data_IF_995187226606
#
_entry.id   IF_995187226606
#
_cell.length_a   1.000
_cell.length_b   1.000
_cell.length_c   1.000
_cell.angle_alpha   90.00
_cell.angle_beta   90.00
_cell.angle_gamma   90.00
#
_symmetry.space_group_name_H-M   'P 1'
#
loop_
_entity.id
_entity.type
_entity.pdbx_description
1 polymer ?
#
# COMPACT_ATOMS: atom_id res chain seq x y z
N UNK A 1 11.98 8.24 -4.46
CA UNK A 1 12.35 7.91 -3.14
C UNK A 1 11.58 6.60 -2.99
N UNK A 2 12.31 5.56 -2.48
CA UNK A 2 11.58 4.44 -2.20
C UNK A 2 10.38 4.97 -1.39
N UNK A 3 10.55 5.65 -0.35
CA UNK A 3 9.58 5.67 1.13
C UNK A 3 8.15 6.21 0.03
N UNK A 4 8.37 6.89 -0.90
CA UNK A 4 7.36 7.71 -1.71
C UNK A 4 6.40 6.40 -2.45
N UNK A 5 7.29 6.32 -2.89
CA UNK A 5 6.79 4.84 -3.99
C UNK A 5 6.29 3.65 -3.22
N UNK A 6 6.37 3.27 -2.09
CA UNK A 6 5.96 2.90 -1.14
C UNK A 6 4.32 3.24 -1.04
N UNK A 7 4.51 4.02 -0.54
CA UNK A 7 3.44 4.80 0.30
C UNK A 7 2.40 4.95 -1.04
N UNK A 8 2.75 5.47 -2.14
CA UNK A 8 1.93 5.32 -3.74
C UNK A 8 1.46 3.86 -3.62
N UNK A 9 2.36 3.00 -3.63
CA UNK A 9 1.98 1.82 -3.92
C UNK A 9 0.81 1.00 -2.69
N UNK A 10 0.74 1.34 -1.35
CA UNK A 10 0.10 1.37 -0.51
C UNK A 10 -1.47 1.83 -0.38
N UNK A 11 -1.44 3.22 -1.13
CA UNK A 11 -2.49 3.97 -1.06
C UNK A 11 -3.36 3.15 -2.32
N UNK A 12 -2.79 2.90 -3.62
CA UNK A 12 -3.11 2.12 -4.29
C UNK A 12 -4.28 0.81 -4.51
N UNK A 13 -3.66 0.35 -3.57
CA UNK A 13 -3.96 -1.58 -2.87
C UNK A 13 -5.18 -0.91 -2.14
N UNK A 14 -5.37 0.18 -1.23
CA UNK A 14 -6.21 0.50 -0.48
C UNK A 14 -7.18 0.97 -0.98
N UNK A 15 -7.26 1.90 -1.44
CA UNK A 15 -8.25 2.71 -2.46
C UNK A 15 -8.39 3.02 -3.76
N UNK A 16 -7.56 1.90 -4.57
CA UNK A 16 -7.56 2.26 -6.07
C UNK A 16 -8.60 1.90 -6.62
N UNK A 17 -9.76 0.93 -6.16
CA UNK A 17 -11.13 0.65 -6.96
C UNK A 17 -11.70 2.21 -7.03
N UNK A 18 -11.45 2.69 -5.93
CA UNK A 18 -12.50 4.34 -5.97
C UNK A 18 -12.05 5.33 -7.08
N UNK A 19 -10.90 5.27 -7.54
CA UNK A 19 -10.61 5.86 -8.98
C UNK A 19 -10.84 5.52 -9.99
N UNK A 20 -10.97 6.71 -11.24
CA UNK A 20 -11.64 6.27 -12.40
C UNK A 20 -9.99 4.66 -12.97
N UNK A 21 -10.78 4.67 -14.16
CA UNK A 21 -9.59 3.43 -14.68
C UNK A 21 -8.53 4.31 -15.28
N UNK A 22 -8.74 5.16 -16.02
CA UNK A 22 -7.78 5.91 -16.38
C UNK A 22 -6.83 6.59 -15.41
N UNK A 23 -6.99 6.76 -14.52
CA UNK A 23 -6.39 7.13 -13.17
C UNK A 23 -5.87 6.00 -12.28
N UNK A 24 -6.05 5.00 -12.25
CA UNK A 24 -5.81 3.89 -11.89
C UNK A 24 -4.79 3.30 -12.75
N UNK A 25 -4.95 3.19 -13.86
CA UNK A 25 -4.02 2.85 -14.85
C UNK A 25 -2.82 3.29 -15.22
N UNK A 26 -2.91 4.79 -14.94
CA UNK A 26 -1.74 5.87 -15.46
C UNK A 26 -1.12 5.92 -13.99
N UNK A 27 -1.81 5.33 -12.83
CA UNK A 27 -1.02 6.08 -11.31
C UNK A 27 -0.01 4.51 -11.06
N UNK A 28 -0.83 3.10 -11.45
CA UNK A 28 -0.48 1.77 -11.62
C UNK A 28 1.33 1.38 -12.41
N UNK A 29 0.98 2.56 -13.60
CA UNK A 29 1.81 2.18 -14.34
C UNK A 29 3.07 3.06 -14.14
N UNK A 30 2.80 4.01 -13.78
CA UNK A 30 4.15 5.04 -12.93
C UNK A 30 5.06 4.83 -11.61
N UNK A 31 3.87 4.07 -10.91
CA UNK A 31 4.28 3.96 -9.70
C UNK A 31 4.82 2.34 -9.58
N UNK A 32 3.83 1.57 -9.96
CA UNK A 32 3.91 -0.25 -9.71
C UNK A 32 4.85 -1.02 -10.81
N UNK A 33 4.70 -0.14 -11.89
CA UNK A 33 5.37 -1.19 -13.13
C UNK A 33 6.91 0.15 -13.61
N UNK A 34 6.82 1.24 -13.15
CA UNK A 34 8.28 1.86 -12.91
C UNK A 34 8.08 2.64 -14.60
N UNK A 35 6.99 2.51 -15.11
CA UNK A 35 7.30 3.12 -16.29
C UNK A 35 7.32 4.84 -16.45
N UNK A 36 8.23 5.37 -17.31
CA UNK A 36 8.06 6.75 -17.81
C UNK A 36 6.74 7.39 -18.68
N UNK A 37 6.67 8.62 -17.76
CA UNK A 37 5.68 9.22 -18.64
C UNK A 37 5.47 9.25 -20.38
N UNK A 38 6.65 9.36 -21.02
CA UNK A 38 6.67 9.05 -22.29
C UNK A 38 5.92 7.60 -22.58
N UNK A 39 6.27 6.74 -21.69
CA UNK A 39 6.12 4.93 -22.10
C UNK A 39 5.03 4.97 -21.84
N UNK A 40 3.86 5.94 -21.07
CA UNK A 40 2.62 5.85 -20.50
C UNK A 40 1.94 6.28 -21.53
N UNK A 41 2.37 7.60 -21.93
CA UNK A 41 1.53 8.14 -23.01
C UNK A 41 1.38 7.68 -24.19
N UNK A 42 2.42 6.83 -24.87
CA UNK A 42 2.75 6.04 -25.80
C UNK A 42 1.47 4.88 -25.77
N UNK A 43 1.51 4.17 -24.27
CA UNK A 43 0.45 2.93 -24.66
C UNK A 43 -0.90 3.09 -24.64
N UNK A 44 -1.51 4.54 -23.91
CA UNK A 44 -2.20 4.79 -23.51
C UNK A 44 -3.21 5.83 -24.68
N UNK A 45 -2.10 6.19 -25.84
CA UNK A 45 -2.55 7.28 -26.98
C UNK A 45 -3.17 8.62 -26.06
N UNK A 46 -2.18 8.76 -25.14
CA UNK A 46 -2.52 10.16 -24.67
C UNK A 46 -1.56 11.25 -24.79
N UNK A 47 -1.46 12.31 -24.30
CA UNK A 47 -0.33 13.23 -24.18
C UNK A 47 0.38 13.04 -22.62
N UNK A 48 1.82 13.36 -22.58
CA UNK A 48 2.93 13.22 -21.53
C UNK A 48 1.88 14.29 -20.17
N UNK A 49 1.43 15.13 -20.42
CA UNK A 49 0.86 16.28 -20.35
C UNK A 49 -0.22 15.44 -19.50
N UNK A 50 -1.27 14.84 -20.17
CA UNK A 50 -2.40 14.19 -19.80
C UNK A 50 -2.42 12.95 -18.95
N UNK A 51 -1.01 11.91 -19.14
CA UNK A 51 -0.85 10.94 -18.08
C UNK A 51 -0.63 11.99 -16.75
N UNK A 52 0.59 13.23 -16.99
CA UNK A 52 0.83 13.25 -15.57
C UNK A 52 -0.32 13.91 -14.37
N UNK A 53 -1.25 14.86 -15.12
CA UNK A 53 -2.38 15.39 -14.58
C UNK A 53 -3.18 14.05 -14.28
N UNK A 54 -3.24 13.40 -14.85
CA UNK A 54 -4.31 11.57 -14.30
C UNK A 54 -3.15 11.07 -12.79
N UNK A 55 -2.66 11.24 -13.45
CA UNK A 55 -1.44 10.82 -11.77
C UNK A 55 -1.67 11.85 -10.68
N UNK A 56 -1.37 12.66 -11.03
CA UNK A 56 -1.30 13.94 -9.64
C UNK A 56 -3.33 13.65 -9.19
N UNK A 57 -4.01 13.61 -9.81
CA UNK A 57 -5.15 13.75 -9.62
C UNK A 57 -5.51 12.47 -8.94
N UNK A 58 -5.21 11.42 -9.48
CA UNK A 58 -5.42 10.11 -8.46
C UNK A 58 -4.34 10.06 -7.03
N UNK A 59 -3.02 10.87 -7.11
CA UNK A 59 -2.95 10.71 -5.57
C UNK A 59 -2.85 11.74 -4.90
N UNK A 60 -3.99 12.87 -5.27
CA UNK A 60 -4.56 13.93 -4.54
C UNK A 60 -5.81 13.05 -3.91
N UNK A 61 -6.79 12.50 -4.57
CA UNK A 61 -7.60 11.58 -4.29
C UNK A 61 -7.31 10.68 -3.22
N UNK A 62 -6.33 9.76 -3.52
CA UNK A 62 -6.10 8.82 -2.50
C UNK A 62 -5.79 9.34 -1.67
N UNK A 63 -4.79 10.64 -1.39
CA UNK A 63 -4.40 10.95 -0.18
C UNK A 63 -5.89 11.74 0.45
N UNK A 64 -6.58 12.23 -0.17
CA UNK A 64 -7.68 12.99 0.89
C UNK A 64 -8.58 11.71 1.32
N UNK A 65 -8.78 10.63 0.70
CA UNK A 65 -9.09 9.50 1.67
C UNK A 65 -8.38 8.82 2.47
N UNK A 66 -7.24 9.10 2.33
CA UNK A 66 -6.08 8.00 3.61
C UNK A 66 -6.67 9.18 4.66
N UNK A 67 -6.14 10.69 4.48
CA UNK A 67 -6.84 11.80 5.62
C UNK A 67 -8.22 11.21 6.31
N UNK A 68 -9.29 10.85 5.78
CA UNK A 68 -10.04 10.59 6.37
C UNK A 68 -10.87 9.66 7.06
N UNK A 69 -10.07 8.74 6.55
CA UNK A 69 -10.11 7.27 6.61
C UNK A 69 -9.37 6.73 7.47
N UNK A 70 -8.04 7.41 7.44
CA UNK A 70 -6.44 6.69 8.08
C UNK A 70 -6.51 5.23 8.59
N UNK A 71 -6.67 4.93 7.48
CA UNK A 71 -6.98 2.87 7.44
C UNK A 71 -5.88 2.04 7.13
N UNK A 72 -4.70 3.01 6.24
CA UNK A 72 -3.76 2.87 5.99
C UNK A 72 -2.66 2.69 7.19
N UNK A 73 -2.85 3.95 8.12
CA UNK A 73 -2.15 4.48 9.45
C UNK A 73 -2.26 3.31 10.81
N UNK A 74 -3.92 2.95 10.63
CA UNK A 74 -4.48 1.90 11.35
C UNK A 74 -3.49 0.32 11.05
N UNK A 75 -3.60 0.15 9.77
CA UNK A 75 -3.05 -1.30 9.07
C UNK A 75 -1.53 -1.06 9.78
N UNK A 76 -0.57 -0.32 9.67
CA UNK A 76 0.58 -0.18 9.50
C UNK A 76 1.27 -0.19 11.59
N UNK A 77 0.08 0.31 11.79
CA UNK A 77 0.13 0.53 13.42
C UNK A 77 -0.28 -0.84 13.89
N UNK A 78 -1.46 -1.28 13.66
CA UNK A 78 -1.53 -2.96 14.08
C UNK A 78 -0.89 -3.70 13.70
N UNK A 79 -0.16 -3.82 12.65
CA UNK A 79 0.79 -4.65 11.93
C UNK A 79 2.25 -4.86 13.06
N UNK A 80 2.53 -3.43 13.12
CA UNK A 80 3.73 -3.17 13.84
C UNK A 80 3.47 -3.87 15.33
N UNK A 81 2.67 -3.20 15.69
CA UNK A 81 2.56 -3.80 17.30
C UNK A 81 2.25 -5.43 17.38
N UNK A 82 1.59 -6.30 16.15
CA UNK A 82 1.62 -7.57 16.31
C UNK A 82 3.46 -8.56 16.29
N UNK A 83 3.87 -7.50 15.46
CA UNK A 83 5.33 -8.12 14.82
C UNK A 83 6.54 -8.12 16.39
N UNK A 84 5.88 -6.50 16.96
CA UNK A 84 6.29 -6.70 18.49
C UNK A 84 6.29 -7.80 19.40
N UNK A 85 4.66 -7.88 19.43
CA UNK A 85 4.26 -8.69 20.35
C UNK A 85 5.09 -10.09 19.79
N UNK A 86 5.35 -10.52 18.68
CA UNK A 86 5.08 -11.90 17.94
C UNK A 86 6.63 -11.91 19.11
N UNK A 87 7.87 -10.93 18.47
CA UNK A 87 9.35 -10.89 18.74
C UNK A 87 8.93 -11.25 20.32
N UNK A 88 8.32 -9.94 21.67
CA UNK A 88 8.73 -10.58 22.50
C UNK A 88 8.21 -11.86 23.24
N UNK A 89 7.12 -12.75 22.51
CA UNK A 89 6.98 -14.27 23.08
C UNK A 89 8.27 -15.07 22.48
N UNK A 90 8.53 -14.85 21.73
CA UNK A 90 9.52 -15.52 20.35
C UNK A 90 10.90 -15.46 21.26
N UNK A 91 11.08 -14.71 22.59
CA UNK A 91 12.33 -14.81 22.98
C UNK A 91 12.07 -15.44 24.44
N UNK A 92 10.82 -16.00 24.81
CA UNK A 92 10.83 -16.73 25.99
C UNK A 92 10.87 -18.53 25.62
N UNK A 93 11.07 -18.59 26.76
CA UNK A 93 11.24 -20.35 26.40
C UNK A 93 9.56 -20.95 25.74
N UNK A 94 10.00 -21.81 24.73
CA UNK A 94 8.88 -22.19 23.89
C UNK A 94 8.36 -23.85 24.74
N UNK A 95 7.08 -22.82 25.42
CA UNK A 95 6.05 -24.09 25.83
C UNK A 95 5.20 -24.28 24.34
N UNK A 96 4.28 -24.96 24.92
CA UNK A 96 3.40 -25.42 23.66
C UNK A 96 2.13 -24.43 23.83
N UNK A 97 1.94 -23.70 24.79
CA UNK A 97 1.36 -22.34 25.03
C UNK A 97 1.73 -21.50 24.45
N UNK A 98 2.88 -21.35 24.44
CA UNK A 98 3.49 -19.67 23.80
C UNK A 98 3.54 -20.65 22.12
N UNK A 99 3.99 -21.55 21.62
CA UNK A 99 4.12 -21.69 20.32
C UNK A 99 2.72 -21.31 19.99
N UNK A 100 1.87 -22.12 20.40
CA UNK A 100 0.57 -21.74 19.81
C UNK A 100 -0.06 -20.34 19.53
N UNK A 101 0.65 -19.70 20.39
CA UNK A 101 0.05 -17.83 20.71
C UNK A 101 0.91 -17.40 19.25
N UNK A 102 2.19 -17.36 19.13
CA UNK A 102 3.20 -17.18 18.41
C UNK A 102 2.56 -17.50 16.89
N UNK A 103 2.36 -18.58 16.53
CA UNK A 103 1.60 -18.97 15.51
C UNK A 103 0.43 -18.27 15.15
N UNK A 104 -0.36 -18.55 16.49
CA UNK A 104 -1.88 -17.45 15.96
C UNK A 104 -1.34 -15.87 15.64
N UNK A 105 -0.68 -15.33 15.85
CA UNK A 105 0.00 -13.74 15.68
C UNK A 105 0.19 -13.85 14.12
N UNK A 106 1.13 -14.95 13.87
CA UNK A 106 1.41 -15.01 12.58
C UNK A 106 0.30 -15.14 12.02
N UNK A 107 -0.30 -16.23 11.45
CA UNK A 107 -1.89 -15.75 11.07
C UNK A 107 -2.70 -15.03 11.09
N UNK A 108 -2.64 -13.98 12.18
CA UNK A 108 -3.06 -12.60 12.13
C UNK A 108 -2.36 -11.65 11.09
N UNK A 109 -1.38 -11.61 11.24
CA UNK A 109 0.07 -10.80 10.52
C UNK A 109 -0.56 -11.26 8.98
N UNK A 110 -0.57 -12.47 8.93
CA UNK A 110 -0.69 -12.87 6.92
C UNK A 110 -1.94 -12.63 6.74
N UNK A 111 -3.44 -12.35 7.60
CA UNK A 111 -4.59 -11.99 7.26
C UNK A 111 -4.74 -10.51 7.22
N UNK A 112 -3.91 -9.85 7.42
CA UNK A 112 -3.91 -7.88 7.53
C UNK A 112 -3.98 -7.67 6.04
#
# INVERSE_FOLDING_TARGET
MEDGRFMQSMLLDFYGDLLTDKQRECFSLYYNEDLSLSEIAEQRGISRQGVWDNIRHAEAALREIEEKTGLIARFEQTKAALLRLRDQLSVLEQTPDISSAVEKIDELIASL
#
